data_IF_250447502273
#
_entry.id   IF_250447502273
#
_cell.length_a   1.000
_cell.length_b   1.000
_cell.length_c   1.000
_cell.angle_alpha   90.00
_cell.angle_beta   90.00
_cell.angle_gamma   90.00
#
_symmetry.space_group_name_H-M   'P 1'
#
loop_
_entity.id
_entity.type
_entity.pdbx_description
1 polymer ?
#
# COMPACT_ATOMS: atom_id res chain seq x y z
N UNK A 1 17.56 7.39 -28.48
CA UNK A 1 18.80 7.50 -27.68
C UNK A 1 18.72 8.27 -26.10
N UNK A 2 18.29 7.39 -25.09
CA UNK A 2 18.43 7.68 -23.81
C UNK A 2 17.56 8.50 -23.36
N UNK A 3 15.86 8.89 -22.83
CA UNK A 3 15.85 9.78 -22.07
C UNK A 3 14.60 8.67 -20.78
N UNK A 4 14.54 8.07 -20.48
CA UNK A 4 13.52 6.66 -19.78
C UNK A 4 14.21 6.84 -18.51
N UNK A 5 15.39 7.14 -17.69
CA UNK A 5 15.58 6.87 -16.61
C UNK A 5 16.07 7.80 -15.66
N UNK A 6 14.88 9.04 -15.56
CA UNK A 6 14.91 9.73 -14.21
C UNK A 6 13.72 9.90 -13.98
N UNK A 7 12.99 8.90 -13.60
CA UNK A 7 11.60 9.23 -12.71
C UNK A 7 12.03 8.39 -11.56
N UNK A 8 12.70 7.92 -11.13
CA UNK A 8 13.19 7.29 -9.67
C UNK A 8 13.22 8.59 -8.69
N UNK A 9 13.33 9.83 -8.65
CA UNK A 9 13.52 10.76 -7.90
C UNK A 9 12.70 11.91 -7.52
N UNK A 10 11.60 11.43 -7.74
CA UNK A 10 10.42 12.42 -7.03
C UNK A 10 9.44 11.78 -6.46
N UNK A 11 10.08 11.09 -4.89
CA UNK A 11 9.36 10.57 -3.73
C UNK A 11 9.92 11.41 -2.99
N UNK A 12 9.36 12.62 -2.42
CA UNK A 12 9.63 13.48 -1.65
C UNK A 12 10.25 12.68 -0.31
N UNK A 13 11.01 13.21 0.65
CA UNK A 13 10.75 12.31 1.72
C UNK A 13 9.64 12.02 2.77
N UNK A 14 9.21 10.76 1.96
CA UNK A 14 8.07 10.58 2.46
C UNK A 14 7.97 10.12 4.09
N UNK A 15 7.86 10.70 4.98
CA UNK A 15 7.80 10.65 6.29
C UNK A 15 6.75 9.70 6.83
N UNK A 16 7.54 8.55 6.87
CA UNK A 16 6.06 7.27 7.77
C UNK A 16 5.82 7.53 8.76
N UNK A 17 4.25 8.08 8.40
CA UNK A 17 3.42 8.81 9.37
C UNK A 17 2.91 7.30 9.95
N UNK A 18 2.87 7.40 11.50
CA UNK A 18 2.49 6.31 12.93
C UNK A 18 1.23 6.10 12.18
N UNK A 19 0.33 6.46 11.32
CA UNK A 19 -0.76 6.59 10.94
C UNK A 19 -1.68 5.67 9.77
N UNK A 20 -2.29 4.69 9.94
CA UNK A 20 -2.76 4.06 9.08
C UNK A 20 -3.25 4.95 8.31
N UNK A 21 -3.12 4.74 6.80
CA UNK A 21 -3.50 5.71 5.42
C UNK A 21 -4.06 5.04 4.28
N UNK A 22 -4.65 5.52 3.18
CA UNK A 22 -5.01 5.12 2.02
C UNK A 22 -5.08 6.56 1.37
N UNK A 23 -4.47 6.58 0.32
CA UNK A 23 -4.21 7.89 -0.47
C UNK A 23 -4.33 7.34 -1.91
N UNK A 24 -5.58 7.86 -2.63
CA UNK A 24 -5.57 7.97 -4.47
C UNK A 24 -4.71 8.96 -5.05
N UNK A 25 -4.35 8.52 -5.88
CA UNK A 25 -3.95 9.58 -6.81
C UNK A 25 -3.94 9.53 -8.57
N UNK A 26 -3.75 10.38 -9.45
CA UNK A 26 -4.55 10.39 -10.74
C UNK A 26 -3.18 10.94 -11.56
N UNK A 27 -2.45 10.06 -12.23
CA UNK A 27 -1.73 11.26 -12.85
C UNK A 27 -2.11 11.14 -14.64
N UNK A 28 -2.93 12.76 -14.78
CA UNK A 28 -3.92 13.12 -15.66
C UNK A 28 -3.69 13.19 -16.63
N UNK A 29 -2.26 13.21 -17.66
CA UNK A 29 -1.75 13.22 -18.95
C UNK A 29 -1.20 11.88 -19.21
N UNK A 30 -1.38 11.07 -17.84
CA UNK A 30 -1.04 9.78 -18.79
C UNK A 30 -2.42 8.72 -18.56
N UNK A 31 -3.50 9.07 -17.90
CA UNK A 31 -4.44 8.08 -17.39
C UNK A 31 -4.07 7.42 -16.50
N UNK A 32 -2.96 7.11 -15.53
CA UNK A 32 -3.00 6.64 -14.56
C UNK A 32 -3.09 6.74 -13.35
N UNK A 33 -3.61 5.51 -13.17
CA UNK A 33 -4.64 5.65 -11.37
C UNK A 33 -3.64 5.00 -10.74
N UNK A 34 -3.32 5.55 -9.06
CA UNK A 34 -2.50 4.69 -8.27
C UNK A 34 -3.17 4.98 -7.02
N UNK A 35 -2.57 4.36 -6.08
CA UNK A 35 -2.73 4.44 -4.58
C UNK A 35 -1.62 3.99 -3.89
N UNK A 36 -1.58 4.75 -2.64
CA UNK A 36 -0.37 4.35 -1.84
C UNK A 36 -1.00 4.26 -0.10
N UNK A 37 -0.44 2.65 0.47
CA UNK A 37 -1.35 2.47 1.52
C UNK A 37 0.30 2.21 2.84
N UNK A 38 -0.87 2.89 3.73
CA UNK A 38 0.14 2.72 4.77
C UNK A 38 -0.84 1.83 5.77
N UNK A 39 -0.17 0.57 6.31
CA UNK A 39 -1.30 -0.24 7.35
C UNK A 39 -0.11 -0.31 8.88
N UNK A 40 0.89 0.00 9.18
CA UNK A 40 2.18 -0.08 10.07
C UNK A 40 1.09 -0.53 11.79
N UNK A 41 0.30 0.33 12.01
CA UNK A 41 -0.16 -0.10 13.64
C UNK A 41 -1.39 -0.95 13.09
N UNK A 42 -2.13 -0.92 12.38
CA UNK A 42 -3.34 -1.90 12.21
C UNK A 42 -2.48 -3.38 12.31
N UNK A 43 -1.33 -3.33 11.23
CA UNK A 43 -0.41 -4.23 10.87
C UNK A 43 0.00 -5.23 12.27
N UNK A 44 0.54 -4.36 13.01
CA UNK A 44 1.64 -4.67 14.25
C UNK A 44 0.54 -4.86 15.46
N UNK A 45 -0.90 -4.47 15.42
CA UNK A 45 -1.89 -4.90 16.16
C UNK A 45 -2.74 -6.62 16.07
N UNK A 46 -2.80 -6.53 14.78
CA UNK A 46 -3.16 -8.07 13.76
C UNK A 46 -2.20 -9.36 14.45
N UNK A 47 -0.88 -8.88 14.37
CA UNK A 47 -0.20 -9.79 14.60
C UNK A 47 0.67 -10.03 15.84
N UNK A 48 0.01 -8.83 16.68
CA UNK A 48 0.78 -8.97 17.89
C UNK A 48 0.72 -10.38 19.11
N UNK A 49 1.22 -10.68 19.79
CA UNK A 49 0.81 -11.92 20.19
C UNK A 49 0.61 -13.42 19.84
N UNK A 50 0.88 -13.17 18.04
CA UNK A 50 0.80 -14.52 17.44
C UNK A 50 1.92 -15.50 17.10
N UNK A 51 3.03 -15.04 17.55
CA UNK A 51 4.33 -15.90 17.27
C UNK A 51 4.30 -16.32 16.34
N UNK A 52 4.00 -15.57 15.23
CA UNK A 52 4.83 -16.02 13.45
C UNK A 52 5.80 -15.00 13.98
N UNK A 53 6.51 -16.19 12.87
CA UNK A 53 8.04 -15.70 12.41
C UNK A 53 8.45 -14.61 11.32
N UNK A 54 9.34 -14.08 10.66
CA UNK A 54 9.25 -12.59 10.35
C UNK A 54 8.79 -12.98 8.54
N UNK A 55 9.14 -14.03 8.46
CA UNK A 55 8.20 -14.40 6.85
C UNK A 55 7.24 -14.15 6.89
N UNK A 56 6.82 -15.00 7.57
CA UNK A 56 5.04 -15.37 8.01
C UNK A 56 4.18 -13.66 7.94
N UNK A 57 5.35 -12.94 9.12
CA UNK A 57 4.92 -11.62 9.17
C UNK A 57 4.57 -10.58 7.92
N UNK A 58 5.90 -10.83 6.86
CA UNK A 58 5.54 -10.06 5.63
C UNK A 58 5.24 -10.30 4.88
N UNK A 59 5.32 -12.35 4.45
CA UNK A 59 3.62 -12.61 3.45
C UNK A 59 2.66 -11.79 3.78
N UNK A 60 1.98 -12.10 4.84
CA UNK A 60 0.31 -11.56 5.69
C UNK A 60 0.38 -10.06 5.12
N UNK A 61 1.52 -9.19 5.66
CA UNK A 61 1.52 -8.10 5.33
C UNK A 61 1.42 -7.67 3.89
N UNK A 62 1.96 -7.88 2.96
CA UNK A 62 2.34 -8.04 1.55
C UNK A 62 0.57 -8.19 1.60
N UNK A 63 -0.24 -9.78 1.40
CA UNK A 63 -0.99 -10.13 1.18
C UNK A 63 -2.22 -8.97 1.68
N UNK A 64 -2.24 -8.49 2.92
CA UNK A 64 -2.84 -7.72 3.52
C UNK A 64 -3.04 -6.36 2.83
N UNK A 65 -1.95 -5.80 2.30
CA UNK A 65 -2.00 -4.84 1.60
C UNK A 65 -2.70 -4.84 0.29
N UNK A 66 -2.11 -5.84 -0.38
CA UNK A 66 -3.20 -6.51 -1.55
C UNK A 66 -4.47 -6.29 -1.55
N UNK A 67 -5.04 -6.95 -0.49
CA UNK A 67 -6.63 -7.10 -0.43
C UNK A 67 -7.06 -5.68 -0.12
N UNK A 68 -6.22 -4.94 0.81
CA UNK A 68 -6.98 -3.25 1.07
C UNK A 68 -6.93 -2.44 -0.32
N UNK A 69 -6.47 -2.78 -1.35
CA UNK A 69 -5.61 -2.02 -2.71
C UNK A 69 -6.66 -2.32 -3.11
N UNK A 70 -7.15 -3.73 -3.42
CA UNK A 70 -8.12 -3.99 -4.22
C UNK A 70 -9.72 -3.78 -3.78
N UNK A 71 -10.01 -4.19 -2.41
CA UNK A 71 -11.34 -3.87 -2.03
C UNK A 71 -11.30 -2.31 -1.92
N UNK A 72 -10.26 -1.55 -2.23
CA UNK A 72 -10.60 0.12 -2.26
C UNK A 72 -11.31 0.32 -4.16
N UNK A 73 -10.36 -0.65 -4.61
CA UNK A 73 -10.75 -0.01 -5.94
C UNK A 73 -12.46 -0.62 -6.72
N UNK A 74 -13.13 -1.47 -5.65
CA UNK A 74 -14.34 -1.94 -5.63
C UNK A 74 -15.70 -1.02 -6.25
N UNK A 75 -16.24 -1.20 -7.04
CA UNK A 75 -17.28 0.24 -7.05
C UNK A 75 -18.66 -0.29 -6.66
N UNK A 76 -18.65 -1.56 -6.30
CA UNK A 76 -19.55 -1.99 -5.03
C UNK A 76 -20.10 -1.66 -3.88
N UNK A 77 -20.42 -1.86 -2.90
CA UNK A 77 -20.34 -1.94 -1.36
C UNK A 77 -19.84 -3.69 -1.32
N UNK A 78 -19.38 -3.93 -1.12
CA UNK A 78 -18.70 -5.47 -0.61
C UNK A 78 -17.59 -5.44 0.39
N UNK A 79 -17.59 -6.97 0.57
CA UNK A 79 -16.34 -7.52 1.16
C UNK A 79 -15.07 -8.31 0.37
N UNK A 80 -13.99 -8.08 0.60
CA UNK A 80 -12.98 -9.04 0.12
C UNK A 80 -12.05 -9.63 1.55
N UNK A 81 -12.32 -10.86 1.11
CA UNK A 81 -11.40 -11.91 1.71
C UNK A 81 -10.40 -12.50 1.48
#
# INVERSE_FOLDING_TARGET
>A
MMRCIKFILMLKPFKITLMNIIRRFLFRDLDIRGQHLSINHTWQAMINDRGYSKQVRQLFGELSALAIMLANGMKHKGKLT
#
